data_IF_680804818382
#
_entry.id   IF_680804818382
#
_cell.length_a   1.000
_cell.length_b   1.000
_cell.length_c   1.000
_cell.angle_alpha   90.00
_cell.angle_beta   90.00
_cell.angle_gamma   90.00
#
_symmetry.space_group_name_H-M   'P 1'
#
loop_
_entity.id
_entity.type
_entity.pdbx_description
1 polymer ?
#
# COMPACT_ATOMS: atom_id res chain seq x y z
N UNK A 1 -2.39 14.51 -25.01
CA UNK A 1 -3.44 13.82 -24.59
C UNK A 1 -3.24 13.35 -22.87
N UNK A 2 -4.16 14.76 -21.92
CA UNK A 2 -3.83 14.51 -20.42
C UNK A 2 -4.39 13.45 -19.69
N UNK A 3 -5.02 12.28 -19.80
CA UNK A 3 -6.14 11.07 -19.57
C UNK A 3 -4.51 9.88 -19.05
N UNK A 4 -3.37 10.19 -19.57
CA UNK A 4 -2.72 9.04 -19.34
C UNK A 4 -2.40 8.24 -17.88
N UNK A 5 -2.73 9.81 -16.88
CA UNK A 5 -2.39 9.38 -15.64
C UNK A 5 -3.77 9.66 -14.83
N UNK A 6 -4.04 9.17 -13.96
CA UNK A 6 -5.31 9.65 -12.78
C UNK A 6 -4.80 8.93 -11.91
N UNK A 7 -5.44 10.08 -10.90
CA UNK A 7 -5.46 10.02 -9.16
C UNK A 7 -6.42 10.16 -8.54
N UNK A 8 -6.41 9.47 -8.10
CA UNK A 8 -7.87 9.44 -7.16
C UNK A 8 -7.67 9.68 -5.28
N UNK A 9 -8.35 10.46 -4.68
CA UNK A 9 -8.22 10.14 -3.02
C UNK A 9 -9.53 9.76 -2.62
N UNK A 10 -9.86 9.27 -2.22
CA UNK A 10 -11.18 8.89 -1.30
C UNK A 10 -12.24 8.55 -2.04
N UNK A 11 -11.86 8.03 -4.07
CA UNK A 11 -13.03 8.06 -4.93
C UNK A 11 -13.07 9.12 -5.50
N UNK A 12 -12.46 10.54 -5.37
CA UNK A 12 -12.77 11.72 -5.64
C UNK A 12 -11.41 11.90 -6.81
N UNK A 13 -11.27 12.22 -7.76
CA UNK A 13 -10.52 12.39 -9.23
C UNK A 13 -10.51 13.43 -8.76
N UNK A 14 -8.32 13.67 -8.18
CA UNK A 14 -7.69 15.05 -8.43
C UNK A 14 -6.85 14.94 -9.35
N UNK A 15 -6.90 14.42 -10.49
CA UNK A 15 -5.90 13.98 -11.35
C UNK A 15 -5.66 15.85 -11.89
N UNK A 16 -6.34 16.83 -11.93
CA UNK A 16 -6.15 18.22 -12.33
C UNK A 16 -5.43 19.27 -11.79
N UNK A 17 -5.50 18.43 -9.90
CA UNK A 17 -4.86 19.15 -9.28
C UNK A 17 -3.58 18.69 -9.04
N UNK A 18 -2.67 18.13 -10.10
CA UNK A 18 -1.65 17.17 -9.73
C UNK A 18 -0.26 18.26 -10.91
N UNK A 19 0.78 18.82 -10.31
CA UNK A 19 1.17 20.19 -10.52
C UNK A 19 2.59 18.81 -11.44
N UNK A 20 2.74 19.06 -12.81
CA UNK A 20 3.99 18.27 -13.33
C UNK A 20 3.80 18.12 -14.68
N UNK A 21 5.22 17.71 -15.30
CA UNK A 21 5.23 17.17 -16.85
C UNK A 21 4.32 15.83 -16.89
N UNK A 22 3.55 15.36 -17.68
CA UNK A 22 2.84 13.73 -17.76
C UNK A 22 3.77 13.61 -18.34
N UNK A 23 3.60 11.94 -18.51
CA UNK A 23 4.46 11.12 -19.47
C UNK A 23 3.95 11.88 -21.02
N UNK A 24 5.34 11.32 -21.80
CA UNK A 24 5.03 11.65 -23.51
C UNK A 24 4.14 10.95 -24.25
N UNK A 25 3.28 10.99 -25.23
CA UNK A 25 2.69 9.94 -26.02
C UNK A 25 3.47 9.29 -26.26
N UNK A 26 3.46 8.17 -26.41
CA UNK A 26 3.84 6.75 -27.10
C UNK A 26 5.33 6.29 -26.25
N UNK A 27 5.27 7.04 -25.06
CA UNK A 27 6.99 6.81 -24.35
C UNK A 27 6.26 5.67 -22.91
N UNK A 28 7.21 4.50 -23.50
CA UNK A 28 6.87 3.33 -22.64
C UNK A 28 7.85 3.99 -21.27
N UNK A 29 6.51 3.95 -20.31
CA UNK A 29 7.24 4.15 -18.97
C UNK A 29 7.21 3.55 -17.93
N UNK A 30 8.47 1.99 -18.04
CA UNK A 30 8.53 1.33 -16.81
C UNK A 30 8.53 1.75 -15.72
N UNK A 31 7.33 1.05 -14.93
CA UNK A 31 7.38 1.27 -13.64
C UNK A 31 8.68 0.43 -13.14
N UNK A 32 9.21 -1.05 -13.20
CA UNK A 32 10.06 -1.87 -13.09
C UNK A 32 11.63 -1.30 -14.13
N UNK A 33 11.75 -0.23 -14.58
CA UNK A 33 12.59 -0.18 -15.20
C UNK A 33 14.28 -0.22 -14.19
N UNK A 34 15.33 -1.27 -14.68
CA UNK A 34 16.50 -0.97 -14.21
C UNK A 34 17.10 0.13 -14.47
N UNK A 35 17.45 0.78 -13.75
CA UNK A 35 18.32 1.99 -14.00
C UNK A 35 19.98 1.51 -14.22
N UNK A 36 20.33 1.84 -14.98
CA UNK A 36 21.66 1.03 -15.52
C UNK A 36 22.83 1.50 -14.67
N UNK A 37 22.70 2.08 -13.08
CA UNK A 37 23.62 2.07 -12.03
C UNK A 37 23.82 0.88 -11.32
N UNK A 38 24.94 0.21 -11.47
CA UNK A 38 24.87 -0.36 -10.53
C UNK A 38 25.40 -1.10 -9.04
N UNK A 39 24.62 0.64 -8.80
CA UNK A 39 24.47 0.59 -7.14
C UNK A 39 23.25 0.65 -6.90
N UNK A 40 22.20 0.81 -8.06
CA UNK A 40 20.21 0.85 -7.47
C UNK A 40 19.89 -0.25 -7.84
N UNK A 41 19.86 -1.70 -7.39
CA UNK A 41 18.96 -2.49 -8.20
C UNK A 41 17.77 -1.92 -7.82
N UNK A 42 16.68 -1.63 -9.16
CA UNK A 42 14.77 -1.14 -9.07
C UNK A 42 14.25 -2.30 -8.09
N UNK A 43 14.61 -2.34 -6.71
CA UNK A 43 13.29 -2.73 -6.27
C UNK A 43 12.40 -2.27 -5.62
N UNK A 44 11.05 -2.82 -5.78
CA UNK A 44 9.28 -2.01 -5.58
C UNK A 44 10.21 -2.33 -3.94
N UNK A 45 9.94 -0.87 -3.49
CA UNK A 45 9.83 -0.33 -2.00
C UNK A 45 8.01 0.04 -1.37
N UNK A 46 7.62 -0.70 -0.38
CA UNK A 46 6.60 0.28 0.09
C UNK A 46 7.21 0.94 1.47
N UNK A 47 6.56 2.38 1.49
CA UNK A 47 7.65 3.05 2.54
C UNK A 47 9.14 3.20 2.73
N UNK A 48 9.65 3.09 1.87
CA UNK A 48 10.62 3.13 1.44
C UNK A 48 11.16 4.08 0.51
N UNK A 49 11.95 5.15 0.29
CA UNK A 49 12.10 5.93 -0.72
C UNK A 49 13.55 4.91 -1.57
N UNK A 50 13.57 4.90 -3.16
CA UNK A 50 14.54 3.40 -3.51
C UNK A 50 15.85 4.48 -3.80
N UNK A 51 15.86 5.76 -3.17
CA UNK A 51 17.27 6.27 -3.06
C UNK A 51 17.08 7.10 -1.38
N UNK A 52 18.41 6.71 -0.45
CA UNK A 52 18.63 7.39 0.90
C UNK A 52 18.40 6.76 1.74
N UNK A 53 17.51 7.01 2.81
CA UNK A 53 17.22 6.21 4.38
C UNK A 53 16.19 7.09 4.24
N UNK A 54 15.10 7.69 3.36
CA UNK A 54 14.16 8.21 3.19
C UNK A 54 13.29 7.12 3.96
N UNK A 55 12.69 7.00 5.00
CA UNK A 55 11.11 6.05 5.59
C UNK A 55 9.84 6.63 5.56
N UNK A 56 8.77 6.12 5.16
CA UNK A 56 7.38 6.64 5.79
C UNK A 56 7.22 6.53 6.83
N UNK A 57 6.86 7.02 7.63
CA UNK A 57 6.06 7.05 8.94
C UNK A 57 4.12 7.12 8.76
N UNK A 58 4.09 5.49 8.75
CA UNK A 58 2.28 5.75 8.34
C UNK A 58 1.63 4.14 8.67
N UNK A 59 0.39 4.34 8.75
CA UNK A 59 -0.25 3.10 9.02
C UNK A 59 -0.45 2.78 7.37
N UNK A 60 -0.62 1.32 6.84
CA UNK A 60 -1.20 0.41 5.63
C UNK A 60 -1.92 -0.18 5.73
N UNK A 61 -2.91 -0.29 5.25
CA UNK A 61 -3.36 -2.14 4.97
C UNK A 61 -4.03 -1.59 3.90
N UNK A 62 -3.64 -3.04 2.83
CA UNK A 62 -4.70 -3.64 2.03
C UNK A 62 -3.51 -2.55 0.82
N UNK A 63 -2.63 -3.24 -0.19
CA UNK A 63 -2.11 -2.35 -1.19
C UNK A 63 -2.16 -3.52 -2.19
N UNK A 64 -2.46 -2.82 -3.43
CA UNK A 64 -3.11 -3.51 -4.26
C UNK A 64 -2.28 -3.08 -5.88
N UNK A 65 -1.72 -3.93 -6.39
CA UNK A 65 -1.27 -3.21 -7.85
C UNK A 65 -1.36 -4.09 -9.01
N UNK A 66 -2.22 -3.76 -9.99
CA UNK A 66 -2.23 -4.50 -10.64
C UNK A 66 -1.75 -4.06 -12.27
N UNK A 67 -1.21 -5.11 -12.77
CA UNK A 67 -0.49 -4.86 -14.27
C UNK A 67 -0.81 -4.70 -15.43
N UNK A 68 -0.71 -4.08 -16.26
CA UNK A 68 -1.92 -4.33 -17.24
C UNK A 68 -3.31 -4.10 -17.56
N UNK A 69 -4.11 -3.50 -16.74
CA UNK A 69 -5.41 -3.14 -16.92
C UNK A 69 -5.15 -1.65 -15.85
N UNK A 70 -6.61 -1.08 -16.25
CA UNK A 70 -6.79 0.44 -15.78
C UNK A 70 -8.17 0.05 -14.74
N UNK A 71 -7.73 -0.05 -13.76
CA UNK A 71 -9.50 -0.56 -12.87
C UNK A 71 -9.59 1.21 -12.44
N UNK A 72 -11.02 1.23 -12.15
CA UNK A 72 -11.67 2.27 -11.14
C UNK A 72 -11.82 2.02 -10.27
N UNK A 73 -11.22 3.01 -9.56
CA UNK A 73 -11.41 3.30 -7.26
C UNK A 73 -12.52 2.14 -7.21
N UNK A 74 -14.19 1.97 -7.90
CA UNK A 74 -15.12 0.66 -7.55
C UNK A 74 -14.49 -0.04 -7.43
N UNK A 75 -13.81 -0.81 -8.14
CA UNK A 75 -12.71 -1.74 -7.88
C UNK A 75 -12.27 -2.27 -6.83
N UNK A 76 -11.52 -1.60 -5.65
CA UNK A 76 -10.74 -0.96 -4.45
C UNK A 76 -11.63 -0.95 -3.38
N UNK A 77 -13.09 -0.15 -3.89
CA UNK A 77 -13.81 0.67 -2.31
C UNK A 77 -15.06 1.04 -3.03
N UNK A 78 -15.74 1.54 -1.72
CA UNK A 78 -17.41 1.65 -2.58
C UNK A 78 -17.90 2.93 -1.22
N UNK A 79 -18.40 3.41 -1.66
CA UNK A 79 -19.26 4.66 -0.95
C UNK A 79 -20.49 4.18 -0.28
N UNK A 80 -20.02 4.02 1.38
CA UNK A 80 -21.34 3.78 2.42
C UNK A 80 -22.51 4.73 2.03
N UNK A 81 -23.41 3.92 2.09
CA UNK A 81 -24.78 4.23 1.63
C UNK A 81 -25.70 5.46 2.76
N UNK A 82 -25.16 4.97 3.83
CA UNK A 82 -25.52 5.82 5.56
C UNK A 82 -24.60 7.00 5.82
N UNK A 83 -23.21 6.90 5.50
CA UNK A 83 -22.54 8.01 6.13
C UNK A 83 -22.22 8.83 4.92
N UNK A 84 -22.31 7.90 3.87
CA UNK A 84 -21.83 8.90 2.56
C UNK A 84 -20.10 8.88 2.66
N UNK A 85 -19.55 8.08 3.53
CA UNK A 85 -18.28 7.90 3.50
C UNK A 85 -17.40 6.91 2.30
N UNK A 86 -16.31 6.76 1.92
CA UNK A 86 -15.55 5.90 1.17
C UNK A 86 -15.21 4.66 2.16
N UNK A 87 -15.31 3.91 1.66
CA UNK A 87 -14.52 2.63 2.27
C UNK A 87 -13.90 1.67 1.32
N UNK A 88 -12.50 1.12 1.49
CA UNK A 88 -12.40 0.13 1.16
C UNK A 88 -12.97 -1.13 0.96
N UNK A 89 -12.96 -1.80 -0.10
CA UNK A 89 -13.34 -3.35 0.10
C UNK A 89 -12.42 -4.24 -0.45
N UNK A 90 -12.47 -5.64 -0.68
CA UNK A 90 -12.24 -6.91 -1.37
C UNK A 90 -12.03 -6.02 -2.80
N UNK A 91 -10.69 -6.47 -3.49
CA UNK A 91 -10.15 -6.02 -4.84
C UNK A 91 -11.39 -6.72 -6.08
N UNK A 92 -12.02 -5.86 -6.37
CA UNK A 92 -12.42 -6.88 -7.96
C UNK A 92 -11.94 -6.34 -8.37
N UNK A 93 -10.64 -7.45 -9.10
CA UNK A 93 -9.92 -7.85 -10.16
C UNK A 93 -9.66 -9.15 -10.57
N UNK A 94 -10.08 -8.92 -12.15
CA UNK A 94 -9.85 -10.42 -13.30
C UNK A 94 -8.83 -11.48 -13.42
N UNK A 95 -7.56 -10.25 -13.37
CA UNK A 95 -6.25 -10.71 -14.13
C UNK A 95 -5.33 -9.52 -13.20
N UNK A 96 -4.45 -10.15 -12.43
CA UNK A 96 -3.50 -9.58 -11.94
C UNK A 96 -2.40 -9.06 -12.56
N UNK A 97 -2.13 -9.82 -13.66
CA UNK A 97 -0.82 -9.51 -14.21
C UNK A 97 0.11 -10.24 -13.91
N UNK A 98 1.42 -10.41 -14.67
CA UNK A 98 2.46 -11.05 -14.16
C UNK A 98 3.15 -10.59 -13.03
N UNK A 99 2.71 -9.31 -12.71
CA UNK A 99 4.01 -8.40 -11.94
C UNK A 99 2.72 -7.84 -10.93
N UNK A 100 1.43 -8.25 -10.88
CA UNK A 100 0.49 -7.89 -10.06
C UNK A 100 0.39 -7.94 -8.94
N UNK A 101 0.28 -7.69 -7.72
CA UNK A 101 0.45 -8.23 -6.36
C UNK A 101 -1.00 -7.49 -5.38
N UNK A 102 -0.94 -8.63 -4.49
CA UNK A 102 -1.97 -7.48 -3.65
C UNK A 102 -1.42 -8.42 -1.84
N UNK A 103 -1.22 -7.44 -1.00
CA UNK A 103 -0.78 -7.25 -0.01
C UNK A 103 -1.91 -7.06 0.94
N UNK A 104 -2.33 -7.60 1.74
CA UNK A 104 -3.19 -7.33 3.02
C UNK A 104 -2.38 -7.15 4.54
N UNK A 105 -1.61 -7.55 4.37
CA UNK A 105 -0.83 -7.30 5.68
C UNK A 105 -1.22 -8.13 6.83
N UNK A 106 -1.87 -8.99 6.75
CA UNK A 106 -2.89 -10.00 7.53
C UNK A 106 -1.77 -10.54 8.69
N UNK A 107 -0.90 -11.01 8.20
CA UNK A 107 0.15 -11.89 9.16
C UNK A 107 0.79 -10.97 9.48
N UNK A 108 1.75 -11.28 10.53
CA UNK A 108 2.35 -10.59 11.77
C UNK A 108 3.92 -11.25 11.54
N UNK A 109 4.43 -12.43 10.82
CA UNK A 109 5.26 -12.49 10.67
C UNK A 109 6.09 -11.74 9.69
N UNK A 110 7.24 -11.65 10.24
CA UNK A 110 8.73 -10.70 9.37
C UNK A 110 9.71 -11.14 8.71
N UNK A 111 10.34 -10.37 7.95
CA UNK A 111 11.29 -11.52 7.23
C UNK A 111 11.20 -11.90 5.57
N UNK A 112 12.03 -12.66 5.08
CA UNK A 112 12.20 -13.37 3.86
C UNK A 112 10.65 -13.13 3.35
N UNK A 113 9.96 -12.62 1.87
CA UNK A 113 8.94 -12.71 1.24
C UNK A 113 8.53 -14.16 1.74
N UNK A 114 7.36 -14.56 2.15
CA UNK A 114 6.73 -15.53 1.63
C UNK A 114 5.24 -15.65 2.10
N UNK A 115 4.14 -16.53 2.36
CA UNK A 115 2.55 -16.65 2.00
C UNK A 115 2.25 -16.72 3.21
N UNK A 116 2.97 -16.61 4.82
CA UNK A 116 2.56 -16.65 6.25
C UNK A 116 3.50 -15.39 6.30
N UNK A 117 3.76 -14.38 5.85
CA UNK A 117 4.73 -13.12 6.52
C UNK A 117 4.14 -12.21 5.94
N UNK A 118 4.09 -10.82 6.88
CA UNK A 118 3.27 -9.38 6.38
C UNK A 118 3.84 -9.24 5.36
N UNK A 119 4.25 -9.64 4.41
CA UNK A 119 4.64 -9.13 2.92
C UNK A 119 3.81 -9.94 1.84
N UNK A 120 3.09 -11.51 2.59
CA UNK A 120 2.51 -12.24 1.88
C UNK A 120 1.54 -11.60 0.62
N UNK A 121 1.76 -11.95 -0.67
CA UNK A 121 0.54 -11.81 -1.79
C UNK A 121 -0.22 -12.50 -1.89
N UNK A 122 -1.48 -12.05 -1.60
CA UNK A 122 -2.68 -12.96 -2.17
C UNK A 122 -3.41 -13.51 -3.20
N UNK A 123 -2.81 -12.70 -4.42
CA UNK A 123 -3.51 -12.62 -5.67
C UNK A 123 -3.62 -13.54 -6.32
N UNK A 124 -2.49 -14.68 -5.98
CA UNK A 124 -2.17 -15.84 -6.78
C UNK A 124 -0.26 -15.89 -7.67
N UNK A 125 -0.35 -14.92 -7.57
CA UNK A 125 0.91 -14.67 -8.51
C UNK A 125 2.10 -15.23 -7.46
N UNK A 126 2.51 -15.22 -6.27
CA UNK A 126 3.01 -15.46 -5.33
C UNK A 126 4.37 -14.37 -5.22
N UNK A 127 4.47 -13.12 -5.80
CA UNK A 127 5.10 -11.69 -5.59
C UNK A 127 5.42 -11.20 -4.08
N UNK A 128 5.39 -12.32 -3.71
CA UNK A 128 5.50 -11.58 -1.77
C UNK A 128 6.51 -10.61 -1.26
N UNK A 129 6.73 -10.10 -0.87
CA UNK A 129 7.70 -9.00 -0.40
C UNK A 129 8.54 -8.94 0.78
N UNK A 130 9.81 -9.12 0.86
CA UNK A 130 10.52 -8.75 2.14
C UNK A 130 10.57 -8.02 3.14
N UNK A 131 9.88 -7.90 4.43
CA UNK A 131 9.79 -6.94 5.10
C UNK A 131 11.39 -6.53 5.95
N UNK A 132 11.27 -5.08 5.95
CA UNK A 132 12.54 -4.60 6.53
C UNK A 132 12.44 -3.26 7.67
N UNK A 133 13.04 -3.60 8.69
CA UNK A 133 12.70 -2.61 9.56
C UNK A 133 10.94 -2.63 10.56
N UNK A 134 10.33 -3.81 10.20
CA UNK A 134 9.13 -3.75 10.41
C UNK A 134 9.22 -4.74 11.95
N UNK A 135 8.71 -4.82 13.04
CA UNK A 135 8.43 -5.72 13.84
C UNK A 135 7.23 -6.35 13.97
N UNK A 136 7.43 -7.58 14.71
CA UNK A 136 5.77 -8.06 14.90
C UNK A 136 5.11 -6.97 15.91
N UNK A 137 5.74 -6.24 16.70
CA UNK A 137 4.51 -5.51 17.67
C UNK A 137 3.99 -4.18 16.88
N UNK A 138 4.36 -3.94 15.33
CA UNK A 138 4.26 -3.13 14.33
C UNK A 138 2.96 -3.42 13.58
N UNK A 139 3.05 -4.56 13.83
CA UNK A 139 1.45 -5.19 13.06
C UNK A 139 0.19 -4.73 13.97
N UNK A 140 -0.76 -4.12 13.46
CA UNK A 140 -2.17 -3.93 14.15
C UNK A 140 -3.44 -4.66 13.73
N UNK A 141 -4.53 -4.52 14.52
CA UNK A 141 -5.55 -5.31 13.99
C UNK A 141 -6.78 -4.51 13.74
N UNK A 142 -6.44 -3.22 13.82
CA UNK A 142 -6.82 -1.97 13.33
C UNK A 142 -6.95 -1.65 12.13
N UNK A 143 -8.06 -1.67 11.30
CA UNK A 143 -8.21 -1.53 9.89
C UNK A 143 -9.12 -0.36 9.20
N UNK A 144 -9.09 0.23 8.18
CA UNK A 144 -9.88 1.22 7.94
C UNK A 144 -11.30 0.49 8.08
N UNK A 145 -11.66 -0.65 7.50
CA UNK A 145 -12.98 -1.14 7.96
C UNK A 145 -13.15 -1.60 9.11
N UNK A 146 -12.81 -1.54 10.10
CA UNK A 146 -12.28 -2.16 11.49
C UNK A 146 -11.99 -1.98 12.45
N UNK A 147 -12.46 -0.54 12.84
CA UNK A 147 -11.63 0.31 14.29
C UNK A 147 -11.92 -0.32 15.73
N UNK A 148 -10.86 -0.46 16.12
CA UNK A 148 -10.78 -0.12 17.49
C UNK A 148 -10.34 0.90 18.59
N UNK A 149 -10.85 0.56 19.72
CA UNK A 149 -10.80 1.70 20.76
C UNK A 149 -8.79 1.49 21.10
N UNK A 150 -8.69 2.80 20.96
CA UNK A 150 -7.36 2.81 21.34
C UNK A 150 -6.73 3.53 22.79
N UNK A 151 -5.87 3.03 23.25
CA UNK A 151 -5.12 3.89 24.78
C UNK A 151 -4.33 5.30 24.32
N UNK A 152 -4.95 5.85 25.22
CA UNK A 152 -4.64 7.85 24.83
C UNK A 152 -2.67 7.58 24.87
N UNK A 153 -1.66 7.55 24.21
CA UNK A 153 -0.43 7.50 24.70
C UNK A 153 0.06 8.75 25.42
N UNK A 154 -0.47 9.84 25.43
CA UNK A 154 -0.27 10.70 26.29
C UNK A 154 -0.90 11.13 27.92
N UNK A 155 -1.89 9.76 27.89
CA UNK A 155 -2.90 9.74 29.02
C UNK A 155 -1.76 7.93 30.02
N UNK A 156 -0.64 7.82 29.15
CA UNK A 156 -0.59 6.33 29.78
C UNK A 156 0.48 6.73 30.74
N UNK A 157 0.65 5.80 31.62
CA UNK A 157 1.77 6.04 32.94
C UNK A 157 2.88 6.25 32.54
N UNK A 158 4.28 6.69 33.13
CA UNK A 158 5.38 6.39 32.64
C UNK A 158 6.07 4.98 32.52
N UNK A 159 5.06 3.56 32.78
CA UNK A 159 5.39 2.49 33.31
C UNK A 159 4.65 2.00 31.97
N UNK A 160 3.76 2.63 31.15
CA UNK A 160 3.45 1.74 30.37
C UNK A 160 3.79 1.76 28.89
N UNK A 161 4.31 0.68 28.64
CA UNK A 161 4.67 0.16 27.12
C UNK A 161 3.19 0.27 26.13
N UNK A 162 3.29 1.01 25.12
CA UNK A 162 1.47 1.27 24.50
C UNK A 162 2.72 0.18 22.77
N UNK A 163 1.69 -0.48 22.42
CA UNK A 163 2.11 -1.49 21.39
C UNK A 163 0.80 -1.48 20.39
N UNK A 164 0.94 -2.29 19.14
CA UNK A 164 -0.04 -2.77 18.07
C UNK A 164 -0.67 -1.15 18.07
N UNK A 165 -0.52 -0.21 17.55
CA UNK A 165 -1.17 0.88 17.04
C UNK A 165 -1.97 1.70 18.33
N UNK A 166 -1.70 1.60 19.59
CA UNK A 166 -1.87 1.88 21.23
C UNK A 166 -3.22 0.79 21.39
N UNK A 167 -3.32 -0.44 20.56
CA UNK A 167 -4.18 -1.33 21.28
C UNK A 167 -4.14 -2.64 22.30
N UNK A 168 -2.81 -1.74 22.87
CA UNK A 168 -2.17 -2.87 24.26
C UNK A 168 -1.57 -1.85 24.73
#
# INVERSE_FOLDING_TARGET
DTNRLKVYINNTDVSADMTGGWPAEDVIHQLNQEFSDSSNQNTHNIGKGTRGSNYSDMYIADFAFVDGLQLAPSNFGETDEDSGIWKPKAPDVSAWGDNGFFLEFKNSAVGTGASDTIGADTSGNDNHFTSSGVAVTDHTTDTPTNSFATMNPLDAGAEATLSEGNLK
#
